data_IF_393606008862
#
_entry.id   IF_393606008862
#
_cell.length_a   1.000
_cell.length_b   1.000
_cell.length_c   1.000
_cell.angle_alpha   90.00
_cell.angle_beta   90.00
_cell.angle_gamma   90.00
#
_symmetry.space_group_name_H-M   'P 1'
#
loop_
_entity.id
_entity.type
_entity.pdbx_description
1 polymer ?
#
# COMPACT_ATOMS: atom_id res chain seq x y z
N UNK A 1 -22.39 -18.37 -8.70
CA UNK A 1 -21.54 -18.87 -9.13
C UNK A 1 -20.40 -18.00 -9.03
N UNK A 2 -19.63 -17.02 -8.80
CA UNK A 2 -19.10 -15.60 -8.58
C UNK A 2 -18.72 -15.78 -7.18
N UNK A 3 -19.89 -15.57 -6.53
CA UNK A 3 -19.39 -15.25 -5.07
C UNK A 3 -18.85 -16.49 -4.33
N UNK A 4 -19.45 -17.36 -4.88
CA UNK A 4 -18.76 -18.92 -4.22
C UNK A 4 -17.21 -18.83 -4.40
N UNK A 5 -16.76 -18.91 -5.73
CA UNK A 5 -15.71 -18.46 -5.94
C UNK A 5 -14.97 -17.73 -5.53
N UNK A 6 -15.18 -16.63 -5.46
CA UNK A 6 -14.43 -15.40 -4.31
C UNK A 6 -14.05 -15.64 -3.26
N UNK A 7 -14.93 -15.96 -2.64
CA UNK A 7 -15.02 -16.68 -1.04
C UNK A 7 -14.38 -17.46 -1.13
N UNK A 8 -13.70 -18.73 -2.08
CA UNK A 8 -12.87 -20.14 -1.93
C UNK A 8 -11.72 -18.84 -2.45
N UNK A 9 -11.44 -18.25 -3.23
CA UNK A 9 -9.97 -17.57 -3.06
C UNK A 9 -9.68 -16.65 -2.22
N UNK A 10 -10.52 -16.08 -1.65
CA UNK A 10 -10.31 -15.32 -0.47
C UNK A 10 -9.71 -16.02 0.88
N UNK A 11 -10.73 -17.43 1.03
CA UNK A 11 -10.52 -18.24 2.31
C UNK A 11 -8.64 -18.57 1.97
N UNK A 12 -8.49 -19.21 0.56
CA UNK A 12 -6.73 -19.62 0.07
C UNK A 12 -6.10 -18.34 0.26
N UNK A 13 -6.36 -17.41 0.10
CA UNK A 13 -5.56 -16.10 0.10
C UNK A 13 -5.23 -15.91 1.52
N UNK A 14 -6.09 -15.36 2.56
CA UNK A 14 -6.16 -15.34 3.79
C UNK A 14 -4.93 -16.38 4.01
N UNK A 15 -5.02 -17.67 4.25
CA UNK A 15 -4.19 -18.96 4.54
C UNK A 15 -3.41 -18.50 4.08
N UNK A 16 -2.89 -18.67 2.88
CA UNK A 16 -1.32 -18.19 2.17
C UNK A 16 -0.55 -17.34 2.94
N UNK A 17 -1.34 -15.65 3.04
CA UNK A 17 -0.55 -14.86 3.32
C UNK A 17 -0.28 -15.13 5.04
N UNK A 18 -1.13 -16.08 5.48
CA UNK A 18 -0.80 -15.42 7.27
C UNK A 18 0.70 -16.81 7.15
N UNK A 19 0.46 -17.83 6.10
CA UNK A 19 1.71 -19.11 5.75
C UNK A 19 3.06 -18.31 5.61
N UNK A 20 2.79 -17.55 4.98
CA UNK A 20 3.94 -16.78 4.06
C UNK A 20 4.35 -15.29 5.15
N UNK A 21 3.65 -15.16 6.18
CA UNK A 21 3.81 -13.96 7.46
C UNK A 21 3.98 -12.65 6.68
N UNK A 22 2.69 -13.01 5.19
CA UNK A 22 2.21 -11.33 4.98
C UNK A 22 1.59 -10.35 6.07
N UNK A 23 0.70 -11.97 6.44
CA UNK A 23 -0.53 -11.03 7.17
C UNK A 23 -0.23 -11.85 8.96
N UNK A 24 0.65 -11.10 9.58
CA UNK A 24 0.63 -11.46 11.23
C UNK A 24 0.02 -10.22 12.14
N UNK A 25 0.06 -10.91 13.26
CA UNK A 25 -0.52 -10.52 14.53
C UNK A 25 0.97 -10.64 15.30
N UNK A 26 1.83 -9.36 15.18
CA UNK A 26 2.49 -9.27 16.28
C UNK A 26 2.75 -8.10 17.67
N UNK A 27 4.13 -7.90 17.68
CA UNK A 27 3.96 -6.71 18.83
C UNK A 27 4.23 -5.49 17.79
N UNK A 28 3.52 -4.47 19.04
CA UNK A 28 3.87 -2.91 18.20
C UNK A 28 5.57 -2.95 18.61
N UNK A 29 6.48 -2.26 17.64
CA UNK A 29 8.01 -2.27 18.14
C UNK A 29 8.08 -0.79 17.65
N UNK A 30 6.84 0.01 17.17
CA UNK A 30 6.85 1.53 16.25
C UNK A 30 6.62 2.88 17.20
N UNK A 31 6.52 3.32 16.63
CA UNK A 31 5.89 5.18 17.30
C UNK A 31 4.57 5.00 17.07
N UNK A 32 4.01 5.90 17.90
CA UNK A 32 2.57 5.86 17.93
C UNK A 32 1.81 6.47 16.56
N UNK A 33 1.26 5.84 15.67
CA UNK A 33 0.58 6.27 14.29
C UNK A 33 0.10 8.14 14.85
N UNK A 34 0.70 8.42 13.27
CA UNK A 34 0.09 9.75 13.38
C UNK A 34 -0.98 10.00 12.77
N UNK A 35 -1.56 11.00 12.92
CA UNK A 35 -2.61 11.86 11.58
C UNK A 35 -1.81 12.35 10.74
N UNK A 36 -1.26 12.40 9.43
CA UNK A 36 -0.60 13.21 8.85
C UNK A 36 -0.92 14.17 7.92
N UNK A 37 -0.52 15.47 8.00
CA UNK A 37 -1.38 16.61 7.31
C UNK A 37 -0.61 16.74 5.57
N UNK A 38 -0.79 17.49 5.35
CA UNK A 38 0.01 17.89 3.51
C UNK A 38 1.31 17.89 3.39
N UNK A 39 1.86 18.22 4.48
CA UNK A 39 3.16 19.15 4.50
C UNK A 39 4.16 18.03 4.62
N UNK A 40 3.45 16.60 5.51
CA UNK A 40 4.21 15.66 5.28
C UNK A 40 4.56 15.00 4.42
N UNK A 41 3.89 15.10 2.93
CA UNK A 41 4.04 14.26 1.93
C UNK A 41 5.02 15.04 1.14
N UNK A 42 5.57 13.77 0.29
CA UNK A 42 6.08 13.80 -1.00
C UNK A 42 5.61 13.12 -2.01
N UNK A 43 6.08 13.93 -3.27
CA UNK A 43 5.60 13.49 -4.08
C UNK A 43 5.85 11.77 -4.15
N UNK A 44 5.03 11.06 -5.14
CA UNK A 44 5.47 9.28 -4.82
C UNK A 44 4.89 8.77 -3.66
N UNK A 45 4.72 9.55 -2.76
CA UNK A 45 4.16 8.81 -1.95
C UNK A 45 2.12 7.72 -2.49
N UNK A 46 2.04 6.45 -1.85
CA UNK A 46 1.15 6.05 -2.11
C UNK A 46 -0.07 6.26 -1.09
N UNK A 47 -0.98 6.26 -1.52
CA UNK A 47 -2.34 6.56 -0.86
C UNK A 47 -3.26 5.13 -0.69
N UNK A 48 -3.45 4.62 0.55
CA UNK A 48 -3.85 3.28 0.09
C UNK A 48 -5.41 3.57 1.25
N UNK A 49 -6.44 3.50 0.53
CA UNK A 49 -8.01 4.10 0.57
C UNK A 49 -8.06 2.96 1.63
N UNK A 50 -9.11 3.26 2.46
CA UNK A 50 -9.75 2.13 3.47
C UNK A 50 -11.38 2.47 2.77
N UNK A 51 -12.30 2.38 3.90
CA UNK A 51 -13.54 2.39 3.14
C UNK A 51 -14.11 3.42 2.41
N UNK A 52 -14.82 3.19 1.18
CA UNK A 52 -15.61 4.60 0.75
C UNK A 52 -16.50 5.05 1.32
N UNK A 53 -16.84 6.32 1.15
CA UNK A 53 -18.08 6.23 1.79
C UNK A 53 -19.04 6.59 1.00
N UNK A 54 -18.52 6.42 -0.07
CA UNK A 54 -19.90 6.77 -1.40
C UNK A 54 -20.43 6.06 -2.33
N UNK A 55 -19.45 4.74 -2.38
CA UNK A 55 -19.62 3.51 -3.04
C UNK A 55 -19.99 2.04 -2.20
N UNK A 56 -20.76 1.74 -2.95
CA UNK A 56 -22.10 0.66 -2.21
C UNK A 56 -21.00 -0.91 -2.67
N UNK A 57 -19.83 -0.63 -3.81
CA UNK A 57 -19.00 -1.18 -4.35
C UNK A 57 -17.78 -2.05 -3.41
N UNK A 58 -17.76 -1.15 -2.39
CA UNK A 58 -16.74 -1.41 -1.19
C UNK A 58 -16.93 -3.23 -0.59
N UNK A 59 -18.02 -3.06 -0.34
CA UNK A 59 -17.94 -4.70 0.48
C UNK A 59 -17.64 -5.85 -0.49
N UNK A 60 -18.16 -5.46 -1.84
CA UNK A 60 -17.51 -6.19 -2.77
C UNK A 60 -15.88 -6.41 -3.12
N UNK A 61 -14.79 -5.14 -3.22
CA UNK A 61 -13.89 -5.63 -3.08
C UNK A 61 -13.38 -6.44 -2.09
N UNK A 62 -13.48 -5.37 -0.69
CA UNK A 62 -13.34 -5.84 0.32
C UNK A 62 -13.25 -7.20 0.38
N UNK A 63 -14.42 -7.91 0.22
CA UNK A 63 -14.63 -9.43 0.26
C UNK A 63 -14.16 -10.28 -1.10
N UNK A 64 -13.51 -9.65 -1.94
CA UNK A 64 -13.05 -10.31 -3.08
C UNK A 64 -11.24 -10.18 -3.20
N UNK A 65 -10.47 -8.96 -2.84
CA UNK A 65 -9.26 -8.78 -2.37
C UNK A 65 -8.83 -9.46 -1.03
N UNK A 66 -9.68 -9.66 0.01
CA UNK A 66 -9.23 -10.14 1.39
C UNK A 66 -8.60 -9.13 2.25
N UNK A 67 -9.25 -7.93 1.85
CA UNK A 67 -8.35 -6.27 2.71
C UNK A 67 -9.44 -6.07 2.94
N UNK A 68 -8.55 -4.44 3.86
CA UNK A 68 -9.37 -3.61 4.31
C UNK A 68 -9.12 -2.36 3.19
N UNK A 69 -8.32 -2.36 2.20
CA UNK A 69 -8.07 -1.34 1.42
C UNK A 69 -8.90 -1.72 -0.17
N UNK A 70 -9.66 -0.17 -0.51
CA UNK A 70 -10.79 -0.92 -1.65
C UNK A 70 -10.37 -0.26 -2.85
N UNK A 71 -9.23 0.65 -2.73
CA UNK A 71 -8.34 1.75 -3.66
C UNK A 71 -7.42 2.74 -3.25
N UNK A 72 -6.64 3.14 -4.81
CA UNK A 72 -4.83 3.47 -3.99
C UNK A 72 -4.79 4.27 -5.02
N UNK A 73 -4.17 5.29 -4.59
CA UNK A 73 -3.57 6.40 -5.74
C UNK A 73 -1.99 6.93 -5.22
N UNK A 74 -1.68 7.96 -6.30
CA UNK A 74 -0.56 8.60 -5.73
C UNK A 74 -0.46 10.00 -6.00
N UNK A 75 -0.08 10.45 -4.73
CA UNK A 75 0.17 12.26 -4.42
C UNK A 75 1.18 12.49 -5.34
N UNK A 76 1.14 13.39 -6.10
CA UNK A 76 2.10 13.96 -7.18
C UNK A 76 2.50 15.27 -6.83
N UNK A 77 2.35 15.30 -5.52
CA UNK A 77 2.98 17.40 -4.74
C UNK A 77 1.62 18.17 -5.08
N UNK A 78 2.12 19.61 -4.44
CA UNK A 78 1.09 20.65 -4.55
C UNK A 78 -0.16 20.47 -4.38
N UNK A 79 -0.42 19.20 -3.30
CA UNK A 79 -2.02 19.20 -2.73
C UNK A 79 -2.81 18.30 -3.90
N UNK A 80 -2.47 17.56 -4.81
CA UNK A 80 -2.85 16.66 -6.09
C UNK A 80 -2.54 15.50 -5.87
N UNK A 81 -3.87 14.60 -6.45
CA UNK A 81 -3.67 12.99 -6.47
C UNK A 81 -3.80 12.37 -7.49
N UNK A 82 -3.55 11.39 -8.24
CA UNK A 82 -3.94 10.71 -9.08
C UNK A 82 -4.33 8.99 -8.76
N UNK A 83 -5.09 8.43 -9.38
CA UNK A 83 -5.94 7.33 -9.36
C UNK A 83 -6.73 7.16 -10.87
N UNK A 84 -6.53 5.74 -10.26
CA UNK A 84 -7.44 5.26 -11.74
C UNK A 84 -8.57 4.80 -11.08
N UNK A 85 -9.63 5.39 -11.29
CA UNK A 85 -11.65 4.84 -11.35
C UNK A 85 -12.12 4.72 -12.31
N UNK A 86 -13.63 3.94 -12.11
CA UNK A 86 -14.11 3.53 -13.07
C UNK A 86 -14.31 4.30 -14.38
N UNK A 87 -14.29 5.54 -14.27
CA UNK A 87 -13.88 6.35 -15.35
C UNK A 87 -12.63 6.79 -16.56
N UNK A 88 -11.95 5.92 -15.65
CA UNK A 88 -10.23 6.14 -16.37
C UNK A 88 -9.48 7.03 -15.44
N UNK A 89 -8.22 7.30 -15.57
CA UNK A 89 -7.28 8.34 -14.68
C UNK A 89 -7.76 9.39 -14.85
N UNK A 90 -7.85 10.01 -12.95
CA UNK A 90 -8.09 11.33 -12.80
C UNK A 90 -6.57 11.86 -11.88
N UNK A 91 -6.79 13.32 -11.84
CA UNK A 91 -6.15 13.99 -11.25
C UNK A 91 -7.16 14.97 -10.29
N UNK A 92 -7.11 14.63 -8.82
CA UNK A 92 -7.86 15.42 -7.96
C UNK A 92 -7.45 15.56 -6.71
N UNK A 93 -7.79 17.03 -6.08
CA UNK A 93 -7.52 17.33 -4.61
C UNK A 93 -6.96 16.67 -3.62
N UNK A 94 -5.47 16.81 -2.90
CA UNK A 94 -5.72 15.33 -1.81
C UNK A 94 -6.81 15.52 -1.01
N UNK A 95 -7.67 16.92 -0.34
CA UNK A 95 -8.59 17.18 0.48
C UNK A 95 -9.96 16.15 -0.07
N UNK A 96 -10.01 16.22 -1.66
CA UNK A 96 -11.69 15.60 -2.04
C UNK A 96 -11.30 14.19 -1.85
N UNK A 97 -10.21 13.76 -2.32
CA UNK A 97 -9.03 11.84 -2.33
C UNK A 97 -9.59 11.86 -0.96
N UNK A 98 -9.14 12.53 0.22
CA UNK A 98 -9.28 11.96 1.93
C UNK A 98 -10.79 12.13 2.25
N UNK A 99 -11.68 12.92 1.94
CA UNK A 99 -12.93 12.98 1.60
C UNK A 99 -13.90 12.02 1.59
N UNK A 100 -13.75 11.60 0.24
CA UNK A 100 -14.24 9.82 -0.17
C UNK A 100 -13.89 8.85 0.16
N UNK A 101 -12.95 8.73 1.46
CA UNK A 101 -13.00 7.60 2.10
C UNK A 101 -12.45 7.32 3.72
N UNK A 102 -12.66 6.56 4.22
CA UNK A 102 -13.28 6.49 6.15
C UNK A 102 -11.84 6.97 6.35
N UNK A 103 -10.82 6.36 5.99
CA UNK A 103 -9.50 6.92 5.88
C UNK A 103 -8.59 6.23 5.63
N UNK A 104 -7.24 6.90 5.03
CA UNK A 104 -5.99 6.25 4.00
C UNK A 104 -4.77 6.63 4.65
N UNK A 105 -4.20 5.18 4.59
CA UNK A 105 -2.39 5.08 5.25
C UNK A 105 -1.34 5.75 3.98
N UNK A 106 -1.22 6.61 4.54
CA UNK A 106 -0.15 6.57 3.73
C UNK A 106 1.20 6.46 3.67
N UNK A 107 1.80 6.18 2.79
CA UNK A 107 3.44 5.28 2.74
C UNK A 107 4.15 5.85 1.82
N UNK A 108 5.94 5.72 1.92
CA UNK A 108 6.93 5.90 1.02
C UNK A 108 7.70 4.63 0.41
N UNK A 109 8.01 4.55 -0.51
CA UNK A 109 8.90 3.76 -1.12
C UNK A 109 10.92 4.20 -0.21
N UNK A 110 10.96 2.73 0.26
CA UNK A 110 12.67 3.09 0.95
C UNK A 110 13.65 3.59 -0.17
N UNK A 111 13.32 4.02 -1.46
CA UNK A 111 14.33 4.40 -2.36
C UNK A 111 13.64 5.83 -3.20
N UNK A 112 12.89 6.37 -2.35
CA UNK A 112 12.42 7.56 -2.82
C UNK A 112 13.21 8.78 -2.31
N UNK A 113 13.15 9.49 -3.75
CA UNK A 113 14.31 10.64 -3.85
C UNK A 113 13.66 11.41 -4.67
N UNK A 114 14.11 12.46 -5.14
CA UNK A 114 13.55 13.71 -6.46
C UNK A 114 13.47 12.94 -7.86
N UNK A 115 14.84 12.71 -8.01
CA UNK A 115 14.74 12.02 -9.79
C UNK A 115 13.26 10.99 -9.83
N UNK A 116 13.49 9.69 -8.60
CA UNK A 116 11.80 9.40 -9.26
C UNK A 116 10.72 9.58 -8.67
N UNK A 117 10.72 10.32 -7.91
CA UNK A 117 9.42 11.98 -7.67
C UNK A 117 9.17 12.70 -9.00
N UNK A 118 9.74 12.86 -9.58
CA UNK A 118 9.76 13.51 -10.84
C UNK A 118 8.96 12.72 -11.70
N UNK A 119 10.00 11.30 -12.27
CA UNK A 119 9.08 10.39 -13.18
C UNK A 119 7.91 9.50 -12.66
N UNK A 120 7.81 9.44 -11.41
CA UNK A 120 6.53 9.51 -11.19
C UNK A 120 5.46 10.37 -11.52
N UNK A 121 5.44 11.17 -11.24
CA UNK A 121 4.75 12.77 -11.26
C UNK A 121 4.66 12.91 -13.16
N UNK A 122 5.57 12.69 -13.65
CA UNK A 122 5.60 13.11 -15.31
C UNK A 122 4.61 11.79 -15.86
N UNK A 123 4.60 10.89 -15.55
CA UNK A 123 4.07 9.12 -15.94
C UNK A 123 2.40 9.58 -15.65
N UNK A 124 2.57 9.78 -14.40
CA UNK A 124 1.04 9.98 -13.79
C UNK A 124 0.27 11.10 -14.44
N UNK A 125 0.77 12.46 -14.81
CA UNK A 125 0.60 13.79 -15.63
C UNK A 125 -0.14 13.01 -17.05
N UNK A 126 1.23 12.00 -17.55
CA UNK A 126 0.79 11.80 -18.98
C UNK A 126 -0.54 10.67 -19.03
N UNK A 127 -0.68 10.13 -17.97
CA UNK A 127 -1.46 9.01 -17.75
C UNK A 127 -3.34 9.79 -18.20
N UNK A 128 -3.28 10.60 -17.28
CA UNK A 128 -4.65 11.74 -17.31
C UNK A 128 -4.34 12.63 -18.30
N UNK A 129 -3.60 13.05 -19.24
CA UNK A 129 -3.62 13.67 -20.36
C UNK A 129 -4.14 13.06 -21.73
N UNK A 130 -3.64 11.98 -21.60
CA UNK A 130 -4.10 11.17 -22.83
C UNK A 130 -5.15 9.88 -22.14
N UNK A 131 -5.49 11.10 -21.31
CA UNK A 131 -7.50 9.87 -20.66
C UNK A 131 -7.16 8.69 -21.01
N UNK A 132 -6.18 7.94 -20.10
CA UNK A 132 -5.96 6.67 -20.54
C UNK A 132 -7.56 6.05 -19.50
N UNK A 133 -8.06 4.27 -19.88
CA UNK A 133 -9.10 4.57 -19.24
C UNK A 133 -8.77 2.66 -18.14
N UNK A 134 -10.19 2.99 -17.65
CA UNK A 134 -9.89 1.98 -16.19
C UNK A 134 -9.82 0.33 -16.93
N UNK A 135 -9.21 -0.37 -16.46
CA UNK A 135 -8.84 -1.44 -16.48
C UNK A 135 -9.71 -2.70 -15.74
N UNK A 136 -10.96 -2.48 -15.95
CA UNK A 136 -11.99 -3.38 -15.53
C UNK A 136 -12.14 -4.47 -15.35
N UNK A 137 -11.38 -5.09 -16.17
CA UNK A 137 -11.42 -6.69 -16.43
C UNK A 137 -9.83 -6.98 -15.39
N UNK A 138 -8.99 -6.07 -15.96
CA UNK A 138 -7.72 -6.60 -14.95
C UNK A 138 -8.06 -6.51 -13.02
N UNK A 139 -8.67 -5.50 -12.54
CA UNK A 139 -9.56 -5.22 -11.36
C UNK A 139 -10.28 -6.44 -11.05
N UNK A 140 -11.76 -7.01 -11.71
CA UNK A 140 -11.87 -8.10 -11.32
C UNK A 140 -11.18 -9.62 -11.38
N UNK A 141 -10.11 -9.50 -11.95
CA UNK A 141 -9.26 -10.88 -12.12
C UNK A 141 -8.06 -10.96 -11.06
N UNK A 142 -7.83 -9.47 -10.50
CA UNK A 142 -6.52 -9.09 -9.84
C UNK A 142 -6.76 -10.19 -8.66
N UNK A 143 -7.32 -10.70 -7.69
CA UNK A 143 -7.25 -11.80 -6.64
C UNK A 143 -6.79 -12.82 -7.10
N UNK A 144 -7.33 -13.16 -8.12
CA UNK A 144 -7.22 -14.69 -8.80
C UNK A 144 -5.46 -14.62 -9.31
N UNK A 145 -5.07 -13.19 -9.78
CA UNK A 145 -4.00 -13.19 -10.36
C UNK A 145 -2.95 -13.06 -8.71
N UNK A 146 -3.39 -12.25 -8.09
CA UNK A 146 -3.03 -12.20 -6.66
C UNK A 146 -2.53 -13.42 -6.01
N UNK A 147 -3.35 -14.29 -5.69
CA UNK A 147 -3.10 -15.49 -5.48
C UNK A 147 -2.41 -16.79 -5.67
N UNK A 148 -2.67 -16.75 -7.23
CA UNK A 148 -1.42 -17.16 -7.99
C UNK A 148 -0.22 -17.02 -8.22
N UNK A 149 -0.05 -15.65 -8.44
CA UNK A 149 1.11 -14.66 -8.18
C UNK A 149 2.17 -15.36 -6.88
N UNK A 150 1.16 -15.34 -5.62
CA UNK A 150 1.73 -15.39 -3.95
C UNK A 150 2.51 -17.05 -3.91
N UNK A 151 1.31 -17.88 -5.00
CA UNK A 151 1.09 -19.16 -4.65
C UNK A 151 2.60 -19.65 -5.36
N UNK A 152 2.67 -19.16 -6.78
CA UNK A 152 4.09 -19.35 -7.30
C UNK A 152 5.22 -18.93 -6.60
N UNK A 153 5.72 -18.04 -6.29
CA UNK A 153 6.61 -17.49 -5.97
C UNK A 153 6.94 -18.06 -4.53
N UNK A 154 5.98 -18.30 -3.79
CA UNK A 154 5.84 -19.48 -2.32
C UNK A 154 6.48 -20.39 -2.49
N UNK A 155 5.92 -21.55 -3.34
CA UNK A 155 5.90 -22.92 -3.65
C UNK A 155 7.25 -23.15 -4.56
N UNK A 156 7.34 -21.64 -5.58
CA UNK A 156 8.93 -22.21 -6.32
C UNK A 156 9.86 -21.96 -5.58
N UNK A 157 9.96 -20.98 -4.23
CA UNK A 157 11.28 -20.35 -3.50
C UNK A 157 11.86 -21.13 -2.70
N UNK A 158 10.38 -22.45 -2.27
CA UNK A 158 10.38 -23.17 -1.54
C UNK A 158 11.09 -24.96 -2.13
N UNK A 159 10.35 -25.10 -3.17
CA UNK A 159 11.38 -26.11 -4.56
C UNK A 159 12.38 -25.45 -4.76
N UNK A 160 13.93 -26.18 -4.26
CA UNK A 160 14.97 -25.86 -5.29
C UNK A 160 14.89 -26.83 -6.84
N UNK A 161 14.25 -26.06 -7.67
CA UNK A 161 14.33 -26.43 -8.81
C UNK A 161 14.76 -25.18 -9.37
N UNK A 162 15.85 -25.75 -10.33
CA UNK A 162 16.73 -25.09 -11.47
C UNK A 162 16.15 -24.90 -12.65
N UNK A 163 14.45 -24.83 -12.48
CA UNK A 163 13.94 -24.07 -13.58
C UNK A 163 13.77 -22.26 -13.78
N UNK A 164 15.04 -22.10 -14.62
CA UNK A 164 14.63 -20.95 -15.29
C UNK A 164 13.24 -20.10 -15.41
N UNK A 165 12.40 -19.50 -15.05
CA UNK A 165 11.03 -18.71 -14.66
C UNK A 165 11.08 -18.86 -16.24
N UNK A 166 10.42 -18.91 -17.02
CA UNK A 166 9.84 -19.22 -18.28
C UNK A 166 9.34 -17.78 -18.33
N UNK A 167 10.11 -16.68 -19.09
CA UNK A 167 9.53 -15.01 -18.94
C UNK A 167 8.24 -15.18 -20.09
N UNK A 168 7.32 -14.69 -18.69
CA UNK A 168 5.66 -14.52 -18.97
C UNK A 168 5.75 -13.77 -20.38
N UNK A 169 5.51 -14.39 -21.86
CA UNK A 169 5.45 -13.82 -22.58
C UNK A 169 3.94 -13.10 -22.59
N UNK A 170 4.04 -11.86 -21.84
CA UNK A 170 3.18 -10.94 -22.18
C UNK A 170 3.30 -9.86 -23.01
N UNK A 171 3.45 -9.83 -24.40
CA UNK A 171 4.34 -8.77 -25.18
C UNK A 171 3.13 -7.28 -24.90
N UNK A 172 4.33 -6.21 -24.99
CA UNK A 172 3.85 -4.87 -24.49
C UNK A 172 2.72 -4.40 -25.43
N UNK A 173 1.10 -4.98 -25.15
CA UNK A 173 0.38 -3.83 -25.82
C UNK A 173 0.60 -2.90 -25.41
N UNK A 174 0.22 -1.59 -26.39
CA UNK A 174 0.09 -0.19 -25.98
C UNK A 174 -0.54 -0.49 -25.15
N UNK A 175 -0.95 0.06 -23.87
CA UNK A 175 -1.67 -0.23 -22.72
C UNK A 175 -2.93 1.08 -22.88
N UNK A 176 -4.43 0.69 -22.83
CA UNK A 176 -5.59 1.32 -22.99
C UNK A 176 -5.95 2.02 -22.25
N UNK A 177 -5.19 1.17 -20.53
CA UNK A 177 -5.86 1.69 -19.18
C UNK A 177 -4.97 1.06 -18.11
N UNK A 178 -5.23 1.03 -16.52
CA UNK A 178 -4.59 0.64 -15.53
C UNK A 178 -5.96 0.55 -14.65
N UNK A 179 -5.94 -0.37 -13.71
CA UNK A 179 -6.89 -0.29 -12.46
C UNK A 179 -5.80 0.11 -11.41
N UNK A 180 -6.62 0.78 -10.16
CA UNK A 180 -5.55 1.37 -8.97
C UNK A 180 -4.40 0.88 -8.83
N UNK A 181 -3.92 -0.46 -8.32
CA UNK A 181 -3.14 -0.68 -7.93
C UNK A 181 -2.66 -1.08 -9.16
N UNK A 182 -2.55 -1.13 -10.20
CA UNK A 182 -1.86 -1.52 -11.14
C UNK A 182 -0.96 0.08 -12.01
N UNK A 183 -1.52 0.62 -11.69
CA UNK A 183 -1.39 2.24 -12.04
C UNK A 183 -0.37 2.50 -10.86
N UNK A 184 -0.20 2.26 -9.77
CA UNK A 184 0.67 2.34 -8.90
C UNK A 184 1.96 1.38 -8.99
N UNK A 185 1.66 0.30 -9.32
CA UNK A 185 2.97 -0.16 -9.78
C UNK A 185 3.43 -0.25 -10.82
N UNK A 186 3.02 0.81 -12.03
CA UNK A 186 3.09 0.95 -13.19
C UNK A 186 4.58 2.26 -12.58
N UNK A 187 4.16 2.95 -11.66
CA UNK A 187 4.96 4.20 -11.81
C UNK A 187 5.63 3.70 -10.80
N UNK A 188 6.19 3.01 -10.22
CA UNK A 188 7.42 2.56 -9.68
C UNK A 188 8.62 1.67 -10.52
N UNK A 189 7.91 1.40 -12.32
CA UNK A 189 8.52 0.37 -12.96
C UNK A 189 9.14 1.75 -14.06
N UNK A 190 8.32 2.67 -14.18
CA UNK A 190 8.47 3.38 -14.81
C UNK A 190 9.99 5.10 -14.08
N UNK A 191 9.49 4.94 -13.00
CA UNK A 191 11.16 5.78 -12.03
C UNK A 191 12.23 5.33 -12.07
N UNK A 192 12.20 3.19 -12.63
CA UNK A 192 13.11 2.19 -12.16
C UNK A 192 13.39 1.85 -10.49
N UNK A 193 12.45 1.87 -9.81
CA UNK A 193 12.21 1.57 -8.15
C UNK A 193 11.58 -0.08 -8.64
N UNK A 194 11.09 -0.80 -8.99
CA UNK A 194 10.25 -2.20 -9.50
C UNK A 194 11.12 -2.38 -11.64
N UNK A 195 11.81 -3.24 -11.03
CA UNK A 195 12.52 -3.79 -12.35
C UNK A 195 11.31 -4.11 -13.10
N UNK A 196 11.13 -4.03 -14.36
CA UNK A 196 9.42 -4.77 -15.13
C UNK A 196 10.49 -5.98 -15.42
N UNK A 197 11.59 -6.17 -15.61
CA UNK A 197 11.73 -8.61 -15.89
C UNK A 197 11.14 -9.05 -14.45
N UNK A 198 11.15 -7.73 -13.50
CA UNK A 198 10.69 -9.20 -12.14
C UNK A 198 9.28 -9.20 -12.38
N UNK A 199 9.59 -10.66 -11.89
CA UNK A 199 8.34 -11.63 -12.24
C UNK A 199 7.38 -11.16 -10.69
N UNK A 200 7.87 -10.79 -9.59
CA UNK A 200 6.88 -10.97 -8.53
C UNK A 200 5.99 -9.20 -8.43
N UNK A 201 6.80 -8.50 -8.25
CA UNK A 201 5.95 -7.01 -8.55
C UNK A 201 5.14 -6.82 -10.21
N UNK A 202 5.05 -7.72 -10.67
CA UNK A 202 3.95 -7.48 -11.39
C UNK A 202 2.91 -7.06 -11.72
N UNK A 203 3.03 -5.86 -12.58
CA UNK A 203 1.61 -4.52 -12.05
C UNK A 203 0.05 -5.18 -12.27
N UNK A 204 -0.10 -6.28 -13.01
CA UNK A 204 -1.34 -6.65 -13.39
C UNK A 204 -1.48 -7.72 -12.26
N UNK A 205 -1.19 -8.04 -11.30
CA UNK A 205 -1.23 -9.41 -10.22
C UNK A 205 -1.53 -8.59 -8.45
N UNK A 206 -1.46 -6.89 -8.38
CA UNK A 206 -1.22 -6.63 -7.16
C UNK A 206 -2.65 -6.40 -6.79
N UNK A 207 -3.93 -6.54 -5.59
CA UNK A 207 -4.66 -5.71 -5.28
C UNK A 207 -4.30 -4.29 -4.39
N UNK A 208 -5.13 -3.58 -4.25
CA UNK A 208 -4.50 -2.36 -3.36
C UNK A 208 -4.01 -3.18 -1.60
N UNK A 209 -5.23 -4.11 -0.85
CA UNK A 209 -4.70 -4.77 0.12
C UNK A 209 -3.19 -5.38 0.00
N UNK A 210 -3.58 -6.12 -1.54
CA UNK A 210 -2.08 -7.04 -1.37
C UNK A 210 -0.84 -6.18 -1.48
N UNK A 211 -0.76 -5.21 -2.42
CA UNK A 211 0.08 -4.22 -2.54
C UNK A 211 0.91 -3.26 -0.90
N UNK A 212 -0.20 -3.31 0.05
CA UNK A 212 0.34 -2.51 1.26
C UNK A 212 0.53 -3.91 2.21
N UNK A 213 0.54 -4.69 1.83
CA UNK A 213 1.03 -6.01 2.81
C UNK A 213 2.16 -6.25 1.88
N UNK A 214 3.25 -5.86 1.29
CA UNK A 214 4.37 -6.03 0.52
C UNK A 214 5.10 -4.88 1.34
N UNK A 215 6.41 -5.63 1.55
CA UNK A 215 7.60 -4.89 2.14
C UNK A 215 8.03 -3.65 1.06
N UNK A 216 7.19 -3.18 0.41
CA UNK A 216 8.03 -2.21 -1.44
C UNK A 216 7.46 -0.74 -0.65
N UNK A 217 6.96 -0.43 0.38
CA UNK A 217 6.60 0.97 1.12
C UNK A 217 6.75 1.09 2.25
N UNK A 218 7.41 2.12 3.01
CA UNK A 218 7.33 2.46 4.53
C UNK A 218 5.88 3.37 4.76
N UNK A 219 5.40 2.12 6.19
CA UNK A 219 4.46 3.58 6.03
C UNK A 219 4.81 4.69 6.88
N UNK A 220 4.00 5.43 7.15
CA UNK A 220 4.19 6.86 7.44
C UNK A 220 2.96 7.22 8.55
N UNK A 221 1.96 7.28 8.46
CA UNK A 221 0.83 7.45 9.04
C UNK A 221 -0.73 7.51 8.63
N UNK A 222 -1.29 7.96 8.84
CA UNK A 222 -2.96 7.94 8.33
C UNK A 222 -3.76 9.14 7.93
N UNK A 223 -4.44 9.48 7.61
CA UNK A 223 -4.90 10.83 6.86
C UNK A 223 -6.75 10.13 6.94
N UNK A 224 -6.85 11.00 8.02
CA UNK A 224 -8.47 10.59 8.35
C UNK A 224 -9.32 11.91 8.71
N UNK A 225 -10.45 11.98 8.68
CA UNK A 225 -11.46 13.15 8.45
C UNK A 225 -11.83 13.13 9.96
N UNK A 226 -12.32 11.64 10.42
CA UNK A 226 -12.44 11.01 11.71
C UNK A 226 -12.07 11.17 12.98
N UNK A 227 -10.58 11.56 12.27
CA UNK A 227 -9.50 11.18 13.05
C UNK A 227 -8.77 9.65 13.65
N UNK A 228 -7.76 9.05 14.36
CA UNK A 228 -7.48 7.97 14.17
C UNK A 228 -8.50 6.58 14.48
N UNK A 229 -9.50 7.33 15.26
CA UNK A 229 -10.81 6.36 15.54
C UNK A 229 -11.30 5.93 14.06
N UNK A 230 -11.01 6.70 12.98
CA UNK A 230 -12.14 6.15 11.88
C UNK A 230 -11.34 5.04 11.44
N UNK A 231 -9.91 4.75 11.75
CA UNK A 231 -9.13 4.17 11.14
C UNK A 231 -9.69 1.84 11.11
N UNK A 232 -9.13 1.39 10.51
CA UNK A 232 -9.90 0.35 10.64
C UNK A 232 -8.90 -0.47 11.54
N UNK A 233 -9.36 -1.59 12.76
CA UNK A 233 -8.64 -1.95 13.56
C UNK A 233 -8.17 -3.13 12.86
N UNK A 234 -8.58 -3.37 11.97
CA UNK A 234 -7.98 -4.56 11.20
C UNK A 234 -6.91 -4.54 10.02
N UNK A 235 -6.24 -2.77 10.28
CA UNK A 235 -5.61 -1.92 9.05
C UNK A 235 -4.33 -2.92 9.26
N UNK A 236 -3.66 -3.62 7.70
CA UNK A 236 -2.63 -4.10 7.99
C UNK A 236 -1.50 -3.71 8.69
N UNK A 237 -1.47 -2.56 8.43
CA UNK A 237 -0.13 -1.74 9.10
C UNK A 237 0.22 -1.89 10.52
N UNK A 238 -1.33 -2.11 11.66
CA UNK A 238 -1.32 -1.91 12.78
C UNK A 238 -1.16 -3.60 13.09
N UNK A 239 -1.32 -4.99 12.38
CA UNK A 239 -0.56 -5.87 12.83
C UNK A 239 -1.30 -6.70 13.75
N UNK A 240 -2.63 -6.18 14.10
CA UNK A 240 -3.31 -6.35 15.26
C UNK A 240 -3.45 -6.03 16.36
N UNK A 241 -2.79 -4.80 16.48
CA UNK A 241 -2.19 -3.81 17.38
C UNK A 241 -3.49 -2.65 17.93
N UNK A 242 -4.83 -2.74 17.19
CA UNK A 242 -5.91 -1.95 17.15
C UNK A 242 -5.60 -1.01 18.36
N UNK A 243 -5.37 -1.26 19.95
CA UNK A 243 -5.17 -0.62 21.02
C UNK A 243 -3.99 1.04 20.14
N UNK A 244 -3.44 0.44 19.67
CA UNK A 244 -2.37 2.41 19.51
C UNK A 244 -3.59 3.26 19.14
N UNK A 245 -4.64 2.70 18.07
CA UNK A 245 -5.50 3.98 18.18
C UNK A 245 -6.29 4.26 18.81
N UNK A 246 -6.11 3.20 20.38
CA UNK A 246 -7.03 4.21 21.23
C UNK A 246 -6.13 5.90 22.10
N UNK A 247 -6.99 6.34 22.23
CA UNK A 247 -6.30 7.34 23.67
C UNK A 247 -5.41 7.48 24.73
N UNK A 248 -5.74 6.00 25.12
CA UNK A 248 -5.18 5.20 26.28
C UNK A 248 -3.79 4.89 25.41
N UNK A 249 -3.68 3.76 24.15
CA UNK A 249 -2.85 3.59 23.76
C UNK A 249 -1.64 4.53 23.54
N UNK A 250 -2.23 5.63 22.36
CA UNK A 250 -1.31 6.90 22.13
C UNK A 250 -0.83 7.37 23.28
N UNK A 251 -1.89 7.47 24.36
CA UNK A 251 -0.40 8.44 25.95
C UNK A 251 0.42 7.55 26.06
N UNK A 252 0.10 5.81 26.16
CA UNK A 252 1.25 5.01 26.36
C UNK A 252 2.41 5.09 25.59
N UNK A 253 2.11 4.74 24.32
CA UNK A 253 3.29 5.12 23.80
C UNK A 253 4.20 6.33 23.68
N UNK A 254 3.79 7.28 23.21
CA UNK A 254 4.16 8.87 23.77
C UNK A 254 5.22 8.83 25.35
N UNK A 255 4.38 8.48 26.38
CA UNK A 255 5.00 8.04 27.38
C UNK A 255 6.81 7.09 27.13
N UNK A 256 6.31 6.30 26.89
CA UNK A 256 7.19 5.09 26.77
C UNK A 256 8.39 5.80 26.13
N UNK A 257 8.08 6.77 24.84
CA UNK A 257 9.08 7.25 24.02
C UNK A 257 9.55 8.62 24.46
N UNK A 258 9.33 9.06 25.43
CA UNK A 258 10.20 9.85 26.59
C UNK A 258 10.93 9.20 27.50
N UNK A 259 10.35 8.49 27.92
CA UNK A 259 10.93 7.50 29.08
C UNK A 259 12.45 7.20 28.63
N UNK A 260 12.34 6.29 26.92
CA UNK A 260 13.71 6.21 26.60
C UNK A 260 14.69 6.68 26.13
N UNK A 261 13.69 8.17 25.40
CA UNK A 261 14.69 9.53 25.63
C UNK A 261 15.56 9.68 26.82
N UNK A 262 14.64 10.29 27.94
CA UNK A 262 14.85 10.49 28.88
C UNK A 262 16.57 9.46 29.33
N UNK A 263 16.45 8.09 29.21
CA UNK A 263 17.33 7.07 29.87
C UNK A 263 18.49 7.26 28.64
N UNK A 264 18.10 7.17 27.36
CA UNK A 264 19.08 7.28 26.10
C UNK A 264 20.26 8.12 27.08
N UNK A 265 19.38 9.87 27.40
CA UNK A 265 20.35 11.11 27.36
C UNK A 265 20.79 10.88 28.83
N UNK A 266 20.08 10.05 29.79
CA UNK A 266 21.32 9.93 31.11
C UNK A 266 22.32 8.71 30.73
N UNK A 267 22.24 8.03 29.60
CA UNK A 267 23.09 6.74 29.11
C UNK A 267 24.70 7.18 28.66
N UNK A 268 23.91 8.43 27.73
CA UNK A 268 25.00 9.41 26.85
C UNK A 268 25.90 10.33 27.80
N UNK A 269 25.31 10.68 29.15
CA UNK A 269 26.16 11.63 30.19
C UNK A 269 26.95 11.05 30.73
N UNK A 270 26.63 9.48 31.39
CA UNK A 270 27.44 8.30 31.87
C UNK A 270 28.39 8.10 31.41
N UNK A 271 28.67 8.00 29.80
CA UNK A 271 29.79 7.51 29.04
C UNK A 271 30.50 8.84 29.06
N UNK A 272 32.15 7.92 29.78
CA UNK A 272 33.34 9.15 29.34
C UNK A 272 33.20 9.32 28.04
N UNK A 273 34.02 10.58 28.25
CA UNK A 273 34.72 11.60 26.70
C UNK A 273 35.70 10.55 26.98
N UNK A 274 35.70 9.96 25.75
CA UNK A 274 37.16 9.15 24.66
C UNK A 274 38.03 10.37 24.87
N UNK A 275 39.24 10.80 26.05
CA UNK A 275 40.57 11.72 25.56
C UNK A 275 40.34 11.81 24.87
N UNK A 276 40.49 12.89 23.79
CA UNK A 276 42.04 13.06 22.19
C UNK A 276 43.11 12.72 22.60
#
# INVERSE_FOLDING_TARGET
>A
MKTHMYRWIRKKQDRLKRATDRRFQGLWMGDAPELLTRERLLAGDVLFCGQSKQDKRTELIQKTTDGVYVHCGVYIGNGSVVDARSNGMRETSLEQFVADYSYIAVTRSHGAHEERSKKIVQFARRCVEYRLRYNLLGAILVPLREYLNLRKHYFFYWKQDKRRPRKPTWASTIRKGYFCSEFVVQCYVECGYVDEEQTYYHRGNWSPTGLAEENLFEFLGFMATGGLAAVSPDDPYLAGNAWVLTPEGQHSLKQHRQDMKAEMEALLRRMPRKEE
#
